data_IF_252776268658
#
_entry.id   IF_252776268658
#
_cell.length_a   1.000
_cell.length_b   1.000
_cell.length_c   1.000
_cell.angle_alpha   90.00
_cell.angle_beta   90.00
_cell.angle_gamma   90.00
#
_symmetry.space_group_name_H-M   'P 1'
#
loop_
_entity.id
_entity.type
_entity.pdbx_description
1 polymer ?
#
# COMPACT_ATOMS: atom_id res chain seq x y z
N UNK A 1 -6.89 -4.17 32.12
CA UNK A 1 -5.58 -4.03 33.45
C UNK A 1 -4.12 -4.01 32.30
N UNK A 2 -3.79 -2.53 33.46
CA UNK A 2 -2.10 -1.93 32.62
C UNK A 2 -0.78 -3.25 33.63
N UNK A 3 -0.25 -3.75 32.76
CA UNK A 3 1.11 -4.14 32.48
C UNK A 3 2.13 -3.12 33.18
N UNK A 4 2.39 -3.88 34.60
CA UNK A 4 3.41 -3.23 35.87
C UNK A 4 5.03 -2.73 35.45
N UNK A 5 5.56 -3.23 34.27
CA UNK A 5 6.56 -3.46 33.85
C UNK A 5 6.64 -2.37 32.84
N UNK A 6 5.68 -2.39 31.72
CA UNK A 6 5.55 -1.34 30.16
C UNK A 6 4.66 -0.69 30.37
N UNK A 7 3.54 -0.63 31.56
CA UNK A 7 2.65 0.43 31.73
C UNK A 7 1.40 0.81 30.44
N UNK A 8 1.69 -0.24 29.46
CA UNK A 8 0.56 -0.31 28.47
C UNK A 8 -0.58 -1.42 29.02
N UNK A 9 -1.12 -0.96 28.36
CA UNK A 9 -2.48 -1.83 28.51
C UNK A 9 -2.37 -2.79 27.74
N UNK A 10 -2.61 -4.10 28.23
CA UNK A 10 -2.93 -5.49 27.78
C UNK A 10 -4.01 -6.44 28.08
N UNK A 11 -4.32 -6.47 26.47
CA UNK A 11 -5.27 -7.42 25.75
C UNK A 11 -4.94 -8.95 26.14
N UNK A 12 -3.69 -9.18 26.74
CA UNK A 12 -2.99 -10.09 26.62
C UNK A 12 -3.68 -11.63 27.29
N UNK A 13 -3.86 -12.54 27.10
CA UNK A 13 -4.25 -14.01 27.29
C UNK A 13 -3.69 -14.43 27.92
N UNK A 14 -2.07 -14.18 27.73
CA UNK A 14 -0.38 -14.88 28.46
C UNK A 14 -0.18 -13.49 29.12
N UNK A 15 -0.63 -13.29 30.27
CA UNK A 15 -0.20 -12.28 31.38
C UNK A 15 -0.14 -13.08 32.80
N UNK A 16 0.88 -12.69 33.57
CA UNK A 16 1.10 -13.29 34.82
C UNK A 16 0.78 -12.20 36.40
N UNK A 17 0.53 -12.65 37.11
CA UNK A 17 0.24 -12.01 38.29
C UNK A 17 1.60 -12.26 39.31
N UNK A 18 1.64 -11.41 40.19
CA UNK A 18 2.88 -11.96 40.82
C UNK A 18 1.95 -12.50 42.57
N UNK A 19 2.79 -13.51 42.58
CA UNK A 19 2.47 -14.39 44.00
C UNK A 19 2.37 -13.82 45.00
N UNK A 20 3.63 -12.31 44.92
CA UNK A 20 3.55 -11.76 46.33
C UNK A 20 2.21 -11.62 47.45
N UNK A 21 1.71 -11.47 48.56
CA UNK A 21 0.39 -11.94 49.55
C UNK A 21 0.02 -10.57 49.32
N UNK A 22 0.76 -9.55 49.37
CA UNK A 22 0.11 -8.16 48.71
C UNK A 22 1.02 -7.31 47.62
N UNK A 23 0.86 -8.60 46.67
CA UNK A 23 1.64 -7.61 45.27
C UNK A 23 0.64 -8.13 44.12
N UNK A 24 -0.26 -6.91 43.92
CA UNK A 24 -1.52 -7.48 42.76
C UNK A 24 -0.45 -6.62 41.58
N UNK A 25 0.50 -6.57 41.35
CA UNK A 25 1.09 -6.45 40.02
C UNK A 25 1.15 -7.05 39.03
N UNK A 26 0.93 -6.93 37.50
CA UNK A 26 0.49 -7.81 36.67
C UNK A 26 1.50 -7.58 35.67
N UNK A 27 1.99 -8.38 34.70
CA UNK A 27 3.19 -8.17 33.80
C UNK A 27 2.83 -9.09 32.45
N UNK A 28 2.62 -8.56 30.98
CA UNK A 28 2.36 -8.98 29.62
C UNK A 28 3.98 -10.29 30.01
N UNK A 29 3.60 -11.14 28.51
CA UNK A 29 4.31 -11.91 28.03
C UNK A 29 5.71 -11.05 27.58
N UNK A 30 5.53 -9.77 27.37
CA UNK A 30 7.03 -9.13 26.96
C UNK A 30 7.81 -8.47 27.85
N UNK A 31 7.10 -8.24 28.57
CA UNK A 31 7.98 -7.68 29.94
C UNK A 31 8.30 -8.85 30.61
N UNK A 32 8.16 -10.44 30.69
CA UNK A 32 8.68 -11.23 31.47
C UNK A 32 8.58 -12.85 30.24
N UNK A 33 9.39 -13.04 30.00
CA UNK A 33 9.71 -14.27 29.11
C UNK A 33 8.66 -15.76 29.81
N UNK A 34 7.71 -15.17 29.55
CA UNK A 34 6.42 -16.19 30.57
C UNK A 34 6.39 -17.95 29.60
N UNK A 35 6.99 -17.61 28.20
CA UNK A 35 6.81 -19.06 27.15
C UNK A 35 8.45 -19.48 27.06
N UNK A 36 9.08 -19.58 27.80
CA UNK A 36 10.08 -19.89 28.57
C UNK A 36 10.03 -20.60 30.35
N UNK A 37 9.11 -20.51 30.61
CA UNK A 37 8.84 -20.58 31.85
C UNK A 37 7.98 -22.18 32.42
N UNK A 38 8.14 -23.09 32.75
CA UNK A 38 7.30 -24.21 33.08
C UNK A 38 6.26 -23.75 34.59
N UNK A 39 4.82 -24.30 34.49
CA UNK A 39 4.02 -24.00 34.59
C UNK A 39 3.87 -24.11 36.42
N UNK A 40 4.96 -24.86 37.03
CA UNK A 40 5.08 -24.50 38.86
C UNK A 40 6.14 -23.27 39.19
N UNK A 41 6.98 -23.09 37.75
CA UNK A 41 7.36 -21.28 37.84
C UNK A 41 6.71 -20.43 37.81
N UNK A 42 5.66 -20.93 36.79
CA UNK A 42 4.33 -19.65 36.03
C UNK A 42 3.78 -19.49 37.70
N UNK A 43 3.10 -20.56 38.39
CA UNK A 43 2.40 -20.28 39.58
C UNK A 43 3.08 -19.62 41.08
N UNK A 44 3.99 -20.07 41.16
CA UNK A 44 5.06 -19.47 41.93
C UNK A 44 6.02 -18.15 41.70
N UNK A 45 5.36 -17.60 40.31
CA UNK A 45 6.51 -16.27 39.88
C UNK A 45 6.47 -14.79 40.98
N UNK A 46 7.58 -14.37 41.33
CA UNK A 46 7.43 -13.30 41.86
C UNK A 46 7.91 -11.99 41.33
N UNK A 47 7.36 -10.96 41.26
CA UNK A 47 7.86 -9.80 40.72
C UNK A 47 9.22 -9.34 41.01
N UNK A 48 10.25 -8.52 40.26
CA UNK A 48 11.19 -7.75 41.16
C UNK A 48 11.44 -7.42 42.04
N UNK A 49 10.26 -6.35 42.36
CA UNK A 49 10.21 -5.84 43.42
C UNK A 49 9.98 -6.83 44.91
N UNK A 50 8.93 -7.52 44.12
CA UNK A 50 8.32 -8.65 45.84
C UNK A 50 9.64 -9.66 46.16
N UNK A 51 10.78 -9.71 45.23
CA UNK A 51 12.04 -10.53 45.34
C UNK A 51 12.78 -9.57 46.04
N UNK A 52 12.59 -8.45 46.04
CA UNK A 52 13.66 -7.52 46.49
C UNK A 52 13.19 -7.37 47.44
N UNK A 53 12.38 -7.04 48.07
CA UNK A 53 11.63 -6.77 49.41
C UNK A 53 12.26 -7.86 50.74
N UNK A 54 11.71 -9.50 49.93
CA UNK A 54 12.27 -10.17 50.99
C UNK A 54 13.65 -10.45 51.26
N UNK A 55 14.41 -9.29 50.30
CA UNK A 55 15.99 -9.56 51.08
C UNK A 55 16.55 -8.46 51.52
N UNK A 56 15.38 -7.67 52.09
CA UNK A 56 15.73 -6.65 53.04
C UNK A 56 15.94 -7.40 54.53
N UNK A 57 17.05 -7.43 54.79
CA UNK A 57 16.96 -8.34 55.99
C UNK A 57 18.21 -9.22 55.80
N UNK A 58 19.53 -8.45 55.25
CA UNK A 58 20.54 -9.36 55.43
C UNK A 58 21.32 -8.93 56.83
N UNK A 59 21.81 -9.30 57.74
CA UNK A 59 22.47 -9.32 59.01
C UNK A 59 24.21 -8.78 58.49
N UNK A 60 24.12 -7.07 58.08
CA UNK A 60 25.29 -6.88 57.63
C UNK A 60 26.12 -6.90 59.38
N UNK A 61 25.45 -7.17 60.50
CA UNK A 61 26.86 -7.32 61.61
C UNK A 61 28.40 -7.71 61.28
N UNK A 62 28.30 -8.49 60.25
CA UNK A 62 29.47 -9.20 59.73
C UNK A 62 30.52 -8.39 58.62
N UNK A 63 30.13 -7.77 58.13
CA UNK A 63 30.68 -6.39 57.38
C UNK A 63 31.47 -5.99 58.08
N UNK A 64 32.67 -5.99 57.20
CA UNK A 64 33.79 -5.63 58.61
C UNK A 64 33.75 -4.00 57.57
N UNK A 65 33.13 -3.05 58.59
CA UNK A 65 33.51 -1.64 58.88
C UNK A 65 35.13 -1.47 59.02
N UNK A 66 35.51 -1.14 57.98
CA UNK A 66 36.86 -0.44 57.54
C UNK A 66 36.97 0.64 58.77
N UNK A 67 37.92 0.72 59.08
CA UNK A 67 38.33 2.98 59.62
C UNK A 67 38.57 3.03 58.30
N UNK A 68 38.06 5.03 58.51
CA UNK A 68 37.98 5.37 56.98
C UNK A 68 39.76 5.78 57.16
N UNK A 69 40.69 5.72 56.51
CA UNK A 69 41.70 5.60 55.58
C UNK A 69 41.39 5.11 54.59
N UNK A 70 41.02 6.33 53.17
CA UNK A 70 41.96 6.68 52.15
C UNK A 70 41.56 5.60 50.88
N UNK A 71 41.38 4.49 51.03
CA UNK A 71 40.77 3.46 50.80
C UNK A 71 39.16 3.58 50.19
N UNK A 72 39.37 4.86 49.58
CA UNK A 72 37.78 4.57 48.66
C UNK A 72 38.17 3.98 47.44
N UNK A 73 37.28 2.83 48.07
CA UNK A 73 37.10 2.10 46.24
C UNK A 73 36.65 3.33 45.16
N UNK A 74 37.31 3.74 44.74
CA UNK A 74 36.77 4.73 43.67
C UNK A 74 36.43 3.89 42.84
N UNK A 75 34.90 3.24 42.93
CA UNK A 75 34.34 2.59 41.80
C UNK A 75 35.02 2.68 40.64
N UNK A 76 35.53 1.76 40.32
CA UNK A 76 36.64 2.31 38.86
C UNK A 76 35.56 2.83 37.88
N UNK A 77 36.08 4.44 37.61
CA UNK A 77 35.30 5.36 36.69
C UNK A 77 35.28 4.04 35.77
N UNK A 78 33.80 3.86 35.73
CA UNK A 78 33.96 2.69 34.04
C UNK A 78 34.25 3.61 32.83
N UNK A 79 35.79 3.42 32.81
CA UNK A 79 36.46 3.77 31.92
C UNK A 79 35.79 2.67 30.62
N UNK A 80 34.77 2.74 30.00
CA UNK A 80 34.59 2.30 28.83
C UNK A 80 35.35 1.51 28.19
N UNK A 81 35.74 0.50 28.41
CA UNK A 81 36.61 -0.44 27.52
C UNK A 81 36.55 0.22 26.34
N UNK A 82 37.52 0.14 25.54
CA UNK A 82 37.83 0.57 24.05
C UNK A 82 37.13 -0.44 23.59
N UNK A 83 37.09 -1.93 23.78
CA UNK A 83 36.00 -3.15 23.48
C UNK A 83 34.71 -2.43 23.67
N UNK A 84 34.41 -1.84 24.58
CA UNK A 84 32.91 -1.63 25.00
C UNK A 84 31.96 -0.81 24.48
N UNK A 85 33.10 0.47 23.62
CA UNK A 85 32.88 1.73 22.64
C UNK A 85 32.70 1.35 21.62
N UNK A 86 33.80 0.12 21.01
CA UNK A 86 33.62 -0.66 19.86
C UNK A 86 32.54 -1.26 19.66
N UNK A 87 32.13 -2.24 20.72
CA UNK A 87 30.87 -3.10 20.84
C UNK A 87 29.36 -2.31 20.67
N UNK A 88 29.25 -0.66 21.39
CA UNK A 88 28.27 -0.09 21.43
C UNK A 88 28.35 0.56 19.76
N UNK A 89 29.30 0.93 19.24
CA UNK A 89 29.43 1.37 17.70
C UNK A 89 28.84 0.42 16.35
N UNK A 90 29.42 -1.00 16.84
CA UNK A 90 29.16 -2.24 16.22
C UNK A 90 27.61 -2.31 16.14
N UNK A 91 26.72 -2.11 17.15
CA UNK A 91 25.73 -2.34 17.67
C UNK A 91 24.71 -1.26 16.80
N UNK A 92 25.02 0.22 16.78
CA UNK A 92 24.31 1.04 15.91
C UNK A 92 24.36 0.82 14.85
N UNK A 93 25.37 0.52 14.40
CA UNK A 93 26.21 0.66 12.72
C UNK A 93 24.90 -0.50 11.99
N UNK A 94 24.70 -2.19 13.14
CA UNK A 94 24.05 -3.31 12.61
C UNK A 94 22.39 -2.82 12.80
N UNK A 95 22.75 -1.94 13.50
CA UNK A 95 20.60 -1.11 13.72
C UNK A 95 20.28 0.03 12.59
N UNK A 96 21.58 0.30 12.14
CA UNK A 96 21.47 1.60 11.01
C UNK A 96 21.27 0.71 9.80
N UNK A 97 21.96 -0.39 9.68
CA UNK A 97 21.36 -1.58 8.41
C UNK A 97 20.54 -1.83 8.65
N UNK A 98 19.88 -2.92 9.61
CA UNK A 98 18.43 -2.99 9.13
C UNK A 98 17.85 -2.23 9.03
N UNK A 99 17.88 -0.87 9.44
CA UNK A 99 17.44 0.08 9.10
C UNK A 99 16.69 0.74 7.58
N UNK A 100 18.39 0.53 6.57
CA UNK A 100 18.45 0.76 5.45
C UNK A 100 17.60 -0.26 4.79
N UNK A 101 18.30 -1.51 5.02
CA UNK A 101 17.54 -3.14 4.53
C UNK A 101 16.05 -2.94 4.59
N UNK A 102 15.44 -2.11 5.15
CA UNK A 102 13.82 -2.19 5.57
C UNK A 102 13.33 -1.18 4.48
N UNK A 103 13.90 -0.12 4.61
CA UNK A 103 13.88 0.99 3.70
C UNK A 103 14.07 1.18 1.97
N UNK A 104 15.43 0.20 1.62
CA UNK A 104 15.43 -0.59 0.57
C UNK A 104 14.41 -1.12 0.30
N UNK A 105 13.73 -2.50 1.03
CA UNK A 105 12.68 -3.44 0.86
C UNK A 105 11.63 -2.61 0.29
N UNK A 106 11.20 -1.89 1.57
CA UNK A 106 9.59 -0.84 0.75
C UNK A 106 10.02 0.29 -0.81
N UNK A 107 10.93 0.58 -0.96
CA UNK A 107 11.68 1.39 -2.37
C UNK A 107 11.37 0.17 -3.37
N UNK A 108 11.61 -1.24 -2.86
CA UNK A 108 12.00 -1.77 -4.13
C UNK A 108 10.55 -2.20 -4.77
N UNK A 109 9.49 -2.37 -3.56
CA UNK A 109 7.96 -3.02 -3.54
C UNK A 109 7.37 -1.60 -4.16
N UNK A 110 7.99 -0.37 -4.14
CA UNK A 110 6.97 0.68 -4.13
C UNK A 110 7.41 0.86 -5.88
N UNK A 111 8.68 0.67 -6.03
CA UNK A 111 9.20 0.53 -7.65
C UNK A 111 8.55 -0.73 -8.52
N UNK A 112 8.29 -2.07 -7.82
CA UNK A 112 7.63 -3.03 -8.33
C UNK A 112 6.07 -2.42 -8.63
N UNK A 113 5.26 -2.03 -7.32
CA UNK A 113 3.79 -1.89 -7.72
C UNK A 113 3.63 -0.56 -8.96
N UNK A 114 4.69 0.57 -8.94
CA UNK A 114 4.85 1.70 -10.06
C UNK A 114 5.19 0.85 -11.55
N UNK A 115 5.87 -0.26 -11.57
CA UNK A 115 6.60 -0.80 -12.60
C UNK A 115 5.11 -1.40 -13.37
N UNK A 116 4.49 -2.06 -12.59
CA UNK A 116 3.15 -2.65 -12.80
C UNK A 116 1.76 -2.00 -13.04
N UNK A 117 1.67 -0.71 -12.55
CA UNK A 117 0.95 0.37 -13.01
C UNK A 117 1.16 1.01 -13.83
N UNK A 118 2.87 1.18 -14.28
CA UNK A 118 3.10 1.67 -15.66
C UNK A 118 2.41 0.80 -17.02
N UNK A 119 2.90 -0.38 -16.48
CA UNK A 119 2.61 -1.56 -17.78
C UNK A 119 0.88 -1.42 -17.89
N UNK A 120 0.61 -1.36 -17.12
CA UNK A 120 -1.19 -1.45 -17.19
C UNK A 120 -1.24 -0.07 -18.02
N UNK A 121 -1.09 0.97 -18.19
CA UNK A 121 -1.34 2.57 -18.43
C UNK A 121 -1.11 1.93 -19.83
N UNK A 122 -0.17 1.53 -19.87
CA UNK A 122 0.58 1.03 -21.58
C UNK A 122 -0.04 0.35 -22.65
N UNK A 123 -0.67 -0.65 -21.40
CA UNK A 123 -1.51 -1.42 -22.36
C UNK A 123 -2.68 -1.16 -22.54
N UNK A 124 -3.54 -0.19 -21.67
CA UNK A 124 -4.76 0.59 -21.79
C UNK A 124 -4.00 1.56 -22.85
N UNK A 125 -2.98 2.31 -23.11
CA UNK A 125 -2.94 3.68 -24.31
C UNK A 125 -2.95 2.91 -25.47
N UNK A 126 -2.13 1.61 -25.65
CA UNK A 126 -2.69 0.45 -27.28
C UNK A 126 -4.02 0.66 -27.03
N UNK A 127 -4.86 0.11 -26.38
CA UNK A 127 -5.94 -0.32 -26.84
C UNK A 127 -6.93 1.13 -27.26
N UNK A 128 -6.80 2.24 -26.29
CA UNK A 128 -7.13 3.60 -27.09
C UNK A 128 -6.52 3.70 -28.36
N UNK A 129 -5.58 4.24 -28.63
CA UNK A 129 -4.93 4.10 -29.74
C UNK A 129 -5.65 3.09 -31.00
N UNK A 130 -5.63 1.63 -30.56
CA UNK A 130 -6.63 0.95 -31.67
C UNK A 130 -7.58 1.04 -31.96
N UNK A 131 -8.37 1.64 -31.01
CA UNK A 131 -10.20 2.06 -31.23
C UNK A 131 -10.32 3.44 -31.85
N UNK A 132 -9.13 4.24 -31.62
CA UNK A 132 -9.46 5.21 -32.34
C UNK A 132 -8.97 5.51 -34.02
N UNK A 133 -7.62 4.42 -34.20
CA UNK A 133 -7.52 4.01 -35.39
C UNK A 133 -9.00 3.44 -36.35
N UNK A 134 -9.86 2.37 -35.35
CA UNK A 134 -10.99 2.54 -35.86
C UNK A 134 -11.88 3.09 -36.36
N UNK A 135 -12.08 4.00 -35.07
CA UNK A 135 -13.17 5.14 -35.50
C UNK A 135 -13.02 6.17 -36.56
N UNK A 136 -11.44 5.98 -37.11
CA UNK A 136 -11.09 7.40 -37.65
C UNK A 136 -11.45 6.38 -38.90
N UNK A 137 -11.18 4.98 -39.30
CA UNK A 137 -11.35 4.30 -40.60
C UNK A 137 -12.85 4.36 -40.51
N UNK A 138 -13.85 3.82 -39.91
CA UNK A 138 -15.28 3.87 -39.67
C UNK A 138 -15.58 5.36 -40.44
N UNK A 139 -15.42 6.74 -39.73
CA UNK A 139 -15.74 8.12 -40.19
C UNK A 139 -15.46 8.15 -41.04
N UNK A 140 -13.84 7.82 -42.05
CA UNK A 140 -13.69 8.00 -43.51
C UNK A 140 -14.75 7.19 -44.62
N UNK A 141 -15.18 6.25 -44.09
CA UNK A 141 -15.98 5.06 -44.63
C UNK A 141 -17.34 5.69 -44.89
N UNK A 142 -17.83 6.60 -43.71
CA UNK A 142 -19.02 7.30 -43.68
C UNK A 142 -19.12 8.23 -44.79
N UNK A 143 -17.96 9.28 -44.62
CA UNK A 143 -17.43 10.13 -45.60
C UNK A 143 -17.66 9.94 -46.78
N UNK A 144 -16.93 8.37 -47.33
CA UNK A 144 -17.08 8.35 -48.75
C UNK A 144 -18.50 7.68 -49.23
N UNK A 145 -19.28 7.25 -48.02
CA UNK A 145 -20.47 6.79 -47.93
C UNK A 145 -21.56 7.91 -48.87
N UNK A 146 -21.21 9.44 -48.05
CA UNK A 146 -21.96 10.46 -47.77
C UNK A 146 -21.78 10.99 -49.22
N UNK A 147 -20.44 10.84 -49.71
CA UNK A 147 -20.11 11.53 -51.15
C UNK A 147 -20.92 10.41 -52.49
N UNK A 148 -21.06 9.56 -52.09
CA UNK A 148 -22.09 8.52 -53.11
C UNK A 148 -23.11 8.89 -53.13
N UNK A 149 -23.63 9.11 -52.02
CA UNK A 149 -25.18 9.50 -51.63
C UNK A 149 -25.50 11.20 -52.47
N UNK A 150 -25.18 11.58 -52.29
CA UNK A 150 -24.66 13.04 -52.88
C UNK A 150 -24.95 12.90 -54.78
N UNK A 151 -23.89 12.08 -55.22
CA UNK A 151 -23.64 11.57 -56.71
C UNK A 151 -24.92 11.42 -56.70
N UNK A 152 -25.23 10.07 -56.25
CA UNK A 152 -26.90 9.45 -56.41
C UNK A 152 -28.04 10.62 -56.38
N UNK A 153 -28.27 11.18 -55.47
CA UNK A 153 -29.54 12.17 -55.78
C UNK A 153 -29.13 13.73 -56.68
N UNK A 154 -27.62 13.66 -56.70
CA UNK A 154 -27.38 14.72 -58.57
C UNK A 154 -28.00 13.78 -59.67
N UNK A 155 -27.55 12.51 -59.77
CA UNK A 155 -28.66 11.76 -60.57
C UNK A 155 -29.93 11.30 -61.08
N UNK A 156 -30.29 11.40 -59.92
CA UNK A 156 -31.95 11.26 -59.64
C UNK A 156 -32.26 12.47 -60.05
N UNK A 157 -31.82 13.95 -59.38
CA UNK A 157 -32.68 14.96 -60.23
C UNK A 157 -32.00 14.77 -61.45
N UNK A 158 -31.37 14.75 -62.41
CA UNK A 158 -30.67 15.30 -63.82
C UNK A 158 -32.19 13.75 -64.76
N UNK A 159 -32.09 12.50 -64.13
CA UNK A 159 -32.95 11.73 -64.46
C UNK A 159 -34.40 12.24 -64.62
N UNK A 160 -35.03 12.87 -63.20
CA UNK A 160 -36.42 13.70 -63.27
C UNK A 160 -36.20 14.46 -63.76
N UNK A 161 -35.43 15.39 -64.69
CA UNK A 161 -35.72 16.33 -64.94
C UNK A 161 -35.87 16.35 -66.54
N UNK A 162 -35.09 14.99 -67.23
CA UNK A 162 -35.18 14.30 -68.54
C UNK A 162 -36.36 13.70 -68.27
N UNK A 163 -37.33 13.21 -67.62
CA UNK A 163 -38.53 12.86 -66.90
C UNK A 163 -39.72 13.21 -67.48
N UNK A 164 -39.27 14.71 -66.98
CA UNK A 164 -39.78 15.93 -67.38
C UNK A 164 -40.62 16.44 -68.43
N UNK A 165 -38.75 16.45 -68.70
CA UNK A 165 -39.03 17.00 -70.63
C UNK A 165 -39.54 15.96 -71.55
N UNK A 166 -39.40 14.71 -71.30
CA UNK A 166 -40.15 13.78 -72.39
C UNK A 166 -41.63 13.84 -71.85
N UNK A 167 -41.99 13.94 -70.92
CA UNK A 167 -43.09 13.87 -70.50
C UNK A 167 -43.69 15.40 -71.06
N UNK A 168 -43.38 16.24 -71.51
CA UNK A 168 -43.92 17.79 -71.82
C UNK A 168 -44.08 17.73 -73.46
N UNK A 169 -43.14 16.84 -74.10
CA UNK A 169 -42.63 16.44 -75.28
C UNK A 169 -43.43 15.43 -75.74
N UNK A 170 -44.01 14.42 -74.93
CA UNK A 170 -45.51 13.63 -75.20
C UNK A 170 -46.97 14.82 -75.20
N UNK A 171 -47.40 15.68 -74.29
CA UNK A 171 -47.74 15.95 -74.09
C UNK A 171 -48.40 16.98 -75.39
N UNK A 172 -47.10 17.47 -75.67
CA UNK A 172 -46.91 18.54 -77.06
C UNK A 172 -47.34 17.87 -78.16
N UNK A 173 -47.06 16.40 -78.44
CA UNK A 173 -47.46 15.11 -79.77
C UNK A 173 -48.63 15.07 -79.94
N UNK A 174 -49.49 14.87 -78.43
CA UNK A 174 -50.73 14.61 -78.47
C UNK A 174 -51.83 15.15 -78.28
N UNK A 175 -50.90 17.07 -77.96
CA UNK A 175 -52.23 18.08 -79.07
C UNK A 175 -52.03 17.94 -80.02
N UNK A 176 -51.50 17.73 -81.13
CA UNK A 176 -51.14 17.94 -82.45
C UNK A 176 -51.81 16.69 -83.23
N UNK A 177 -51.98 15.40 -82.78
CA UNK A 177 -52.61 14.80 -83.11
C UNK A 177 -54.34 15.12 -83.01
N UNK A 178 -54.68 15.35 -81.59
CA UNK A 178 -56.38 15.87 -81.66
C UNK A 178 -56.41 16.90 -82.34
N UNK A 179 -55.20 18.08 -82.80
CA UNK A 179 -55.94 19.05 -84.06
C UNK A 179 -56.22 18.72 -84.94
N UNK A 180 -55.14 17.08 -85.78
CA UNK A 180 -55.15 16.25 -86.99
C UNK A 180 -56.80 16.27 -87.72
N UNK A 181 -57.26 15.31 -86.37
CA UNK A 181 -58.63 14.89 -86.08
C UNK A 181 -59.34 15.56 -86.63
N UNK A 182 -59.72 17.08 -86.26
CA UNK A 182 -61.06 17.59 -85.95
C UNK A 182 -60.95 18.29 -87.83
N UNK A 183 -60.02 18.34 -88.66
CA UNK A 183 -59.71 18.94 -89.94
C UNK A 183 -60.13 17.91 -90.94
#
# INVERSE_FOLDING_TARGET
MKCSGCLKASKDINSIKCCGAACDKQFCSMCINIGTMSNEKKKNWRCPDCCAMKKKGGDNSLTPVRPADENITLRKKHDESPEDNLHAEVKELTEEVRLLTREITSLKERLESATSSMSCCQARLEELTTSIATNDFRIKSLENRDKEVKILENKVLELQQEVYAYGDVWNTLKGLERETDIL
#
